data_IF_027752592303
#
_entry.id   IF_027752592303
#
_cell.length_a   1.000
_cell.length_b   1.000
_cell.length_c   1.000
_cell.angle_alpha   90.00
_cell.angle_beta   90.00
_cell.angle_gamma   90.00
#
_symmetry.space_group_name_H-M   'P 1'
#
loop_
_entity.id
_entity.type
_entity.pdbx_description
1 polymer ?
#
# COMPACT_ATOMS: atom_id res chain seq x y z
N UNK A 1 26.02 12.49 -6.49
CA UNK A 1 24.60 13.55 -6.82
C UNK A 1 24.11 13.94 -5.37
N UNK A 2 24.49 15.34 -5.05
CA UNK A 2 23.41 15.89 -3.69
C UNK A 2 22.13 15.94 -3.73
N UNK A 3 21.90 14.69 -3.23
CA UNK A 3 19.79 14.33 -2.80
C UNK A 3 19.54 15.67 -2.13
N UNK A 4 18.60 16.64 -2.63
CA UNK A 4 18.11 17.49 -1.95
C UNK A 4 17.28 17.37 -0.80
N UNK A 5 17.17 17.76 0.18
CA UNK A 5 15.73 17.41 1.73
C UNK A 5 14.63 16.95 0.93
N UNK A 6 13.93 17.19 -0.10
CA UNK A 6 13.00 16.89 -0.35
C UNK A 6 12.77 15.30 -0.53
N UNK A 7 14.23 15.04 -1.21
CA UNK A 7 14.39 13.49 -2.05
C UNK A 7 15.05 12.99 -0.81
N UNK A 8 14.91 13.65 0.00
CA UNK A 8 15.96 12.56 1.26
C UNK A 8 14.13 12.39 2.31
N UNK A 9 13.45 13.17 2.29
CA UNK A 9 12.72 12.96 3.00
C UNK A 9 11.37 11.80 2.12
N UNK A 10 11.21 11.98 1.19
CA UNK A 10 11.20 11.03 0.23
C UNK A 10 11.47 9.54 0.21
N UNK A 11 12.62 9.39 0.35
CA UNK A 11 13.29 8.23 0.42
C UNK A 11 13.12 7.64 1.98
N UNK A 12 12.93 8.57 2.68
CA UNK A 12 12.64 8.20 4.25
C UNK A 12 10.87 7.71 3.94
N UNK A 13 10.29 8.47 3.35
CA UNK A 13 9.05 8.17 3.44
C UNK A 13 8.55 6.47 2.85
N UNK A 14 9.49 6.16 1.24
CA UNK A 14 9.04 5.09 0.99
C UNK A 14 9.42 3.86 2.00
N UNK A 15 11.06 4.19 2.55
CA UNK A 15 11.32 3.09 3.64
C UNK A 15 10.25 3.29 4.82
N UNK A 16 9.68 4.18 5.31
CA UNK A 16 8.93 4.07 6.60
C UNK A 16 7.37 3.14 5.80
N UNK A 17 6.96 3.46 4.75
CA UNK A 17 5.91 2.61 3.69
C UNK A 17 6.31 1.26 3.99
N UNK A 18 7.51 0.79 3.47
CA UNK A 18 7.82 -0.40 3.28
C UNK A 18 7.83 -1.13 4.65
N UNK A 19 8.17 -0.81 6.19
CA UNK A 19 8.26 -1.15 6.88
C UNK A 19 6.99 -1.18 7.97
N UNK A 20 6.55 0.04 7.75
CA UNK A 20 4.54 0.30 8.57
C UNK A 20 3.69 -0.15 7.82
N UNK A 21 3.42 -0.48 6.28
CA UNK A 21 2.04 -0.22 5.47
C UNK A 21 0.99 -1.12 5.88
N UNK A 22 1.17 -2.40 6.45
CA UNK A 22 0.53 -3.75 7.70
C UNK A 22 0.13 -2.46 8.88
N UNK A 23 0.45 -2.04 9.32
CA UNK A 23 -0.04 -1.28 11.00
C UNK A 23 -0.38 -0.14 10.84
N UNK A 24 0.12 0.96 10.05
CA UNK A 24 0.03 2.34 9.55
C UNK A 24 -0.28 2.70 8.28
N UNK A 25 -2.07 3.20 8.22
CA UNK A 25 -2.60 3.47 6.55
C UNK A 25 -2.83 4.87 6.55
N UNK A 26 -2.43 5.99 7.79
CA UNK A 26 -2.35 7.10 7.82
C UNK A 26 -1.17 7.86 7.36
N UNK A 27 -1.29 9.09 6.00
CA UNK A 27 -0.27 9.79 5.75
C UNK A 27 0.11 10.66 7.00
N UNK A 28 -0.88 10.71 7.68
CA UNK A 28 -0.70 11.79 9.18
C UNK A 28 0.57 11.53 10.01
N UNK A 29 0.54 9.92 10.27
CA UNK A 29 1.19 9.45 11.19
C UNK A 29 2.74 9.03 10.00
N UNK A 30 3.45 8.59 8.98
CA UNK A 30 3.98 9.03 8.50
C UNK A 30 4.83 10.50 8.31
N UNK A 31 4.26 11.90 8.54
CA UNK A 31 4.29 13.17 7.88
C UNK A 31 4.92 13.48 9.55
N UNK A 32 4.26 12.87 10.96
CA UNK A 32 4.38 12.96 12.30
C UNK A 32 5.91 12.06 12.24
N UNK A 33 6.00 11.53 11.79
CA UNK A 33 7.59 9.85 11.85
C UNK A 33 8.59 10.72 11.05
N UNK A 34 8.41 11.67 10.29
CA UNK A 34 9.37 12.45 9.35
C UNK A 34 9.86 13.89 9.99
N UNK A 35 8.90 14.64 11.18
CA UNK A 35 9.00 15.56 11.58
C UNK A 35 8.67 16.93 10.04
N UNK A 36 7.34 16.12 9.39
CA UNK A 36 7.10 17.21 8.46
C UNK A 36 5.72 17.74 8.37
N UNK A 37 4.99 18.41 8.05
CA UNK A 37 3.39 18.88 7.59
C UNK A 37 3.21 17.38 6.60
N UNK A 38 1.94 17.25 6.69
CA UNK A 38 1.20 16.34 6.07
C UNK A 38 1.04 17.24 4.70
N UNK A 39 0.42 18.49 4.90
CA UNK A 39 0.92 18.90 3.32
C UNK A 39 2.52 18.89 2.61
N UNK A 40 3.32 19.23 3.38
CA UNK A 40 4.76 19.17 2.92
C UNK A 40 4.87 17.36 2.52
N UNK A 41 4.45 16.72 2.93
CA UNK A 41 4.38 15.49 2.40
C UNK A 41 3.91 14.83 1.16
N UNK A 42 2.41 15.43 1.04
CA UNK A 42 2.09 15.76 0.19
C UNK A 42 2.31 16.02 -1.25
N UNK A 43 3.00 16.96 -1.27
CA UNK A 43 3.97 17.78 -2.15
C UNK A 43 4.91 17.23 -2.99
N UNK A 44 5.45 16.71 -1.76
CA UNK A 44 6.91 15.95 -2.44
C UNK A 44 6.85 14.44 -2.79
N UNK A 45 5.33 13.74 -2.42
CA UNK A 45 4.61 12.27 -3.19
C UNK A 45 4.43 12.91 -4.37
N UNK A 46 3.65 14.12 -4.46
CA UNK A 46 3.05 14.47 -5.53
C UNK A 46 4.06 14.61 -7.11
N UNK A 47 5.20 15.39 -6.48
CA UNK A 47 6.21 16.19 -7.42
C UNK A 47 6.97 14.78 -7.80
N UNK A 48 7.40 14.10 -6.90
CA UNK A 48 8.66 12.85 -7.62
C UNK A 48 7.92 12.00 -7.34
N UNK A 49 6.56 11.40 -7.04
CA UNK A 49 6.16 9.95 -7.45
C UNK A 49 4.83 10.05 -8.42
N UNK A 50 4.40 11.28 -8.76
CA UNK A 50 2.86 11.41 -9.06
C UNK A 50 1.94 10.82 -8.38
N UNK A 51 2.36 10.44 -7.24
CA UNK A 51 1.22 9.70 -5.93
C UNK A 51 0.71 10.81 -5.12
N UNK A 52 -0.58 10.30 -4.36
CA UNK A 52 -0.43 11.25 -2.87
C UNK A 52 0.36 10.20 -1.92
N UNK A 53 0.66 10.57 -0.57
CA UNK A 53 1.15 9.63 0.35
C UNK A 53 0.46 8.22 0.56
N UNK A 54 -1.19 8.70 0.77
CA UNK A 54 -2.01 7.69 1.16
C UNK A 54 -2.53 6.79 -0.62
N UNK A 55 -1.73 6.88 -1.88
CA UNK A 55 -2.18 5.89 -3.07
C UNK A 55 -0.77 5.41 -2.44
N UNK A 56 0.58 6.14 -2.46
CA UNK A 56 1.78 4.82 -2.08
C UNK A 56 1.37 3.73 -1.14
N UNK A 57 0.77 4.39 0.20
CA UNK A 57 0.50 3.28 1.51
C UNK A 57 -0.01 2.27 0.73
N UNK A 58 -1.30 2.86 0.52
CA UNK A 58 -2.45 1.62 -0.62
C UNK A 58 -1.45 0.80 -1.71
N UNK A 59 -1.05 1.51 -2.33
CA UNK A 59 -0.02 0.52 -3.22
C UNK A 59 0.49 -0.77 -3.07
N UNK A 60 1.47 -0.28 -2.13
CA UNK A 60 2.54 -1.72 -0.88
C UNK A 60 1.06 -2.71 -0.19
N UNK A 61 0.06 -1.94 0.27
CA UNK A 61 -0.85 -3.10 0.24
C UNK A 61 -1.56 -3.56 -0.39
N UNK A 62 -1.45 -3.28 -1.97
CA UNK A 62 -2.27 -4.14 -2.70
C UNK A 62 -0.90 -5.16 -3.48
N UNK A 63 0.35 -4.79 -3.29
CA UNK A 63 1.30 -5.59 -3.52
C UNK A 63 1.65 -7.13 -2.69
N UNK A 64 0.92 -6.35 -1.36
CA UNK A 64 1.30 -7.72 -0.57
C UNK A 64 -0.45 -8.67 -0.66
N UNK A 65 -1.42 -8.28 -0.95
CA UNK A 65 -2.49 -8.58 -1.13
C UNK A 65 -2.35 -9.17 -1.90
N UNK A 66 -1.61 -9.04 -3.28
CA UNK A 66 -1.44 -9.47 -5.00
C UNK A 66 -0.55 -10.83 -4.15
N UNK A 67 0.43 -10.55 -3.41
CA UNK A 67 1.50 -11.49 -3.04
C UNK A 67 0.83 -12.79 -2.10
N UNK A 68 0.13 -12.95 -1.38
CA UNK A 68 -0.58 -13.46 -0.55
C UNK A 68 -1.58 -14.30 -1.67
N UNK A 69 -2.84 -13.48 -2.18
CA UNK A 69 -3.18 -13.93 -3.03
C UNK A 69 -2.53 -15.54 -3.90
N UNK A 70 -1.51 -14.75 -4.56
CA UNK A 70 -0.24 -15.76 -5.59
C UNK A 70 -0.24 -16.67 -4.45
N UNK A 71 0.75 -16.78 -3.71
CA UNK A 71 1.65 -17.63 -3.29
C UNK A 71 1.32 -17.98 -1.67
N UNK A 72 -0.25 -18.34 -1.38
CA UNK A 72 -0.49 -18.83 -0.26
C UNK A 72 -1.89 -19.48 -0.51
N UNK A 73 -2.24 -20.34 0.52
CA UNK A 73 -4.12 -21.06 -0.01
C UNK A 73 -4.68 -20.51 0.78
N UNK A 74 -4.37 -19.36 1.39
CA UNK A 74 -5.59 -18.37 2.69
C UNK A 74 -6.55 -18.32 1.39
N UNK A 75 -7.84 -18.33 2.55
CA UNK A 75 -9.08 -17.51 1.70
C UNK A 75 -9.22 -16.00 2.14
N UNK A 76 -9.78 -15.35 1.11
CA UNK A 76 -9.90 -14.06 0.77
C UNK A 76 -10.32 -13.31 2.25
N UNK A 77 -11.08 -14.48 3.63
CA UNK A 77 -11.28 -13.74 4.53
C UNK A 77 -9.75 -13.42 4.99
N UNK A 78 -9.20 -14.17 5.18
CA UNK A 78 -8.21 -14.39 5.92
C UNK A 78 -7.05 -13.09 5.41
N UNK A 79 -7.08 -13.34 4.27
CA UNK A 79 -5.86 -12.15 3.34
C UNK A 79 -6.55 -10.87 4.16
N UNK A 80 -7.51 -10.63 3.93
CA UNK A 80 -8.42 -9.28 4.47
C UNK A 80 -8.25 -8.69 5.69
N UNK A 81 -8.09 -10.18 6.67
CA UNK A 81 -8.02 -9.64 7.92
C UNK A 81 -6.71 -9.19 8.10
N UNK A 82 -5.81 -10.09 7.47
CA UNK A 82 -4.48 -10.05 7.91
C UNK A 82 -3.86 -8.38 7.61
N UNK A 83 -4.28 -8.15 6.53
CA UNK A 83 -3.60 -6.82 6.04
C UNK A 83 -4.52 -5.90 6.66
N UNK A 84 -5.10 -6.15 7.98
CA UNK A 84 -6.34 -4.99 8.84
C UNK A 84 -7.51 -4.84 8.39
N UNK A 85 -8.11 -5.11 7.24
CA UNK A 85 -9.03 -4.84 6.41
C UNK A 85 -10.71 -5.28 8.11
N UNK A 86 -11.15 -4.50 7.79
CA UNK A 86 -12.44 -4.70 9.10
C UNK A 86 -13.16 -6.20 8.26
N UNK A 87 -13.26 -5.98 6.96
CA UNK A 87 -14.57 -7.10 6.71
C UNK A 87 -14.12 -7.87 5.40
N UNK A 88 -13.89 -8.60 4.96
CA UNK A 88 -13.64 -9.35 3.55
C UNK A 88 -14.82 -8.86 2.70
N UNK A 89 -15.29 -8.15 2.67
CA UNK A 89 -16.43 -7.83 1.55
C UNK A 89 -15.83 -6.28 1.48
N UNK A 90 -15.56 -5.72 2.28
CA UNK A 90 -15.09 -4.51 2.32
C UNK A 90 -13.96 -4.40 1.47
N UNK A 91 -12.55 -5.27 1.58
CA UNK A 91 -11.31 -6.13 1.26
C UNK A 91 -11.57 -5.80 -0.32
N UNK A 92 -12.82 -7.09 -0.95
CA UNK A 92 -13.29 -7.50 -2.11
C UNK A 92 -13.59 -5.99 -2.72
N UNK A 93 -14.05 -5.47 -2.12
CA UNK A 93 -14.85 -4.00 -2.97
C UNK A 93 -13.68 -3.13 -3.24
N UNK A 94 -12.77 -2.53 -2.03
CA UNK A 94 -11.74 -1.89 -2.31
C UNK A 94 -10.86 -2.54 -3.42
N UNK A 95 -10.08 -3.89 -3.43
CA UNK A 95 -9.86 -4.43 -3.97
C UNK A 95 -10.15 -4.50 -5.58
N UNK A 96 -11.35 -4.64 -6.12
CA UNK A 96 -12.00 -4.85 -7.11
C UNK A 96 -11.92 -2.87 -8.20
N UNK A 97 -12.02 -2.04 -6.97
CA UNK A 97 -11.82 -0.63 -7.67
C UNK A 97 -10.60 -0.50 -7.91
N UNK A 98 -9.78 -0.55 -7.05
CA UNK A 98 -8.31 -0.06 -7.05
C UNK A 98 -8.06 -1.00 -8.15
N UNK A 99 -7.89 -2.37 -8.21
CA UNK A 99 -7.42 -3.84 -9.32
C UNK A 99 -8.13 -4.03 -10.61
N UNK A 100 -8.95 -3.39 -10.63
CA UNK A 100 -10.56 -3.75 -11.75
C UNK A 100 -10.54 -5.24 -11.86
N UNK A 101 -10.08 -6.28 -10.95
CA UNK A 101 -10.62 -7.67 -10.82
C UNK A 101 -10.99 -8.05 -9.09
N UNK A 102 -11.72 -9.06 -9.34
CA UNK A 102 -12.19 -9.22 -7.88
C UNK A 102 -10.60 -10.29 -7.25
N UNK A 103 -10.54 -10.39 -5.62
CA UNK A 103 -9.82 -11.40 -5.28
C UNK A 103 -9.46 -12.73 -5.69
N UNK A 104 -10.90 -13.27 -6.41
CA UNK A 104 -10.80 -14.48 -6.94
C UNK A 104 -10.22 -14.75 -8.34
N UNK A 105 -11.20 -13.71 -8.99
CA UNK A 105 -10.58 -13.77 -10.29
C UNK A 105 -9.44 -13.43 -10.28
N UNK A 106 -8.53 -12.59 -9.44
CA UNK A 106 -7.33 -12.67 -9.68
C UNK A 106 -6.42 -13.43 -9.50
N UNK A 107 -6.73 -14.44 -8.53
CA UNK A 107 -6.46 -16.26 -8.54
C UNK A 107 -6.10 -17.28 -10.14
N UNK A 108 -8.13 -16.69 -10.68
CA UNK A 108 -8.14 -17.60 -11.92
C UNK A 108 -6.86 -16.46 -12.90
N UNK A 109 -6.89 -15.49 -12.74
CA UNK A 109 -5.92 -15.03 -14.14
C UNK A 109 -4.33 -15.25 -13.65
N UNK A 110 -4.37 -15.17 -12.53
CA UNK A 110 -2.76 -16.11 -11.98
C UNK A 110 -2.65 -17.00 -11.58
N UNK A 111 -2.52 -18.30 -12.05
CA UNK A 111 -2.39 -19.56 -11.32
C UNK A 111 -1.09 -19.71 -11.16
N UNK A 112 -0.79 -20.38 -9.92
CA UNK A 112 0.78 -20.76 -9.24
C UNK A 112 0.89 -22.04 -10.31
N UNK A 113 1.86 -21.88 -11.04
CA UNK A 113 2.97 -22.76 -11.37
C UNK A 113 3.42 -23.38 -10.37
N UNK A 114 2.82 -24.73 -10.32
CA UNK A 114 3.60 -26.14 -8.98
C UNK A 114 4.43 -26.74 -10.39
#
# INVERSE_FOLDING_TARGET
MRINKAEEKLVAFVQLVNDNYLTQRSPKWYADELNISVNYLGRICKRYLLSTPGEVIREEVWKEAQRMLYLTNQSVAEIAYKLGFESASYFSTAFKRDLKCTPEEFREIMPRFH
#
